data_IF_564839003061
#
_entry.id   IF_564839003061
#
_cell.length_a   1.000
_cell.length_b   1.000
_cell.length_c   1.000
_cell.angle_alpha   90.00
_cell.angle_beta   90.00
_cell.angle_gamma   90.00
#
_symmetry.space_group_name_H-M   'P 1'
#
loop_
_entity.id
_entity.type
_entity.pdbx_description
1 polymer ?
#
# COMPACT_ATOMS: atom_id res chain seq x y z
N UNK A 1 -19.93 1.36 1.37
CA UNK A 1 -18.69 2.29 1.10
C UNK A 1 -17.75 1.90 0.67
N UNK A 2 -17.39 2.58 -0.73
CA UNK A 2 -16.29 2.14 -1.60
C UNK A 2 -14.70 2.35 -0.71
N UNK A 3 -13.41 1.44 -0.99
CA UNK A 3 -12.61 1.15 -0.03
C UNK A 3 -11.62 1.37 -1.58
N UNK A 4 -10.49 2.26 -1.56
CA UNK A 4 -9.31 2.06 -2.81
C UNK A 4 -8.20 1.81 -1.94
N UNK A 5 -7.09 1.33 -1.92
CA UNK A 5 -5.63 1.10 -1.76
C UNK A 5 -4.74 1.64 -2.71
N UNK A 6 -3.96 2.21 -2.47
CA UNK A 6 -2.79 2.77 -3.55
C UNK A 6 -1.30 2.01 -2.74
N UNK A 7 -0.72 1.54 -3.35
CA UNK A 7 0.85 1.33 -3.17
C UNK A 7 1.73 1.26 -4.22
N UNK A 8 2.76 3.00 -3.44
CA UNK A 8 4.22 3.22 -4.80
C UNK A 8 5.09 2.79 -3.96
N UNK A 9 5.79 1.53 -4.28
CA UNK A 9 7.22 0.88 -3.97
C UNK A 9 8.01 1.53 -4.82
N UNK A 10 8.64 2.23 -4.10
CA UNK A 10 9.91 3.18 -4.40
C UNK A 10 11.42 2.77 -4.16
N UNK A 11 12.38 2.85 -4.88
CA UNK A 11 13.56 2.32 -4.82
C UNK A 11 13.75 2.35 -3.52
N UNK A 12 13.86 3.01 -2.47
CA UNK A 12 14.11 3.29 -0.98
C UNK A 12 12.88 3.17 0.55
N UNK A 13 11.97 3.90 -0.94
CA UNK A 13 10.69 3.46 0.30
C UNK A 13 9.02 3.07 -0.37
N UNK A 14 8.99 2.12 0.49
CA UNK A 14 7.65 2.11 0.07
C UNK A 14 6.26 2.76 1.13
N UNK A 15 5.32 3.35 0.22
CA UNK A 15 4.16 3.49 0.77
C UNK A 15 2.65 2.90 0.30
N UNK A 16 1.72 2.70 1.43
CA UNK A 16 0.37 2.00 1.04
C UNK A 16 -0.81 3.35 1.77
N UNK A 17 -1.65 3.70 1.20
CA UNK A 17 -2.79 4.66 1.68
C UNK A 17 -3.63 4.13 0.95
N UNK A 18 -4.94 4.17 2.14
CA UNK A 18 -6.38 3.37 1.96
C UNK A 18 -7.28 4.39 1.99
N UNK A 19 -7.95 4.74 1.04
CA UNK A 19 -8.47 5.62 0.88
C UNK A 19 -10.62 5.42 0.54
N UNK A 20 -11.24 6.65 1.01
CA UNK A 20 -12.34 6.11 0.92
C UNK A 20 -12.36 7.90 0.46
N UNK A 21 -14.03 8.86 0.74
CA UNK A 21 -14.28 10.24 0.83
C UNK A 21 -12.82 10.77 1.16
N UNK A 22 -12.14 10.11 2.43
CA UNK A 22 -10.81 10.97 2.85
C UNK A 22 -9.72 10.12 2.99
N UNK A 23 -8.67 10.15 3.72
CA UNK A 23 -7.40 9.50 4.12
C UNK A 23 -7.92 8.64 5.10
N UNK A 24 -8.18 7.09 5.21
CA UNK A 24 -8.50 6.28 6.38
C UNK A 24 -7.18 5.86 7.35
N UNK A 25 -6.12 5.70 6.04
CA UNK A 25 -4.95 5.10 6.53
C UNK A 25 -3.59 5.27 5.74
N UNK A 26 -2.47 5.51 5.84
CA UNK A 26 -1.43 5.65 5.62
C UNK A 26 -0.25 5.02 6.15
N UNK A 27 0.70 4.55 5.41
CA UNK A 27 2.26 3.27 6.11
C UNK A 27 3.20 4.09 5.50
N UNK A 28 4.20 4.47 5.46
CA UNK A 28 5.66 4.46 5.03
C UNK A 28 6.61 3.28 6.07
N UNK A 29 7.16 2.16 4.96
CA UNK A 29 8.21 1.49 5.34
C UNK A 29 9.30 1.34 4.27
N UNK A 30 10.43 1.01 4.41
CA UNK A 30 11.54 0.85 3.83
C UNK A 30 11.16 -0.54 2.60
N UNK A 31 11.41 -0.23 1.18
CA UNK A 31 11.43 -0.97 0.31
C UNK A 31 12.07 -2.31 0.29
N UNK A 32 13.60 -2.36 0.59
CA UNK A 32 14.65 -3.40 0.96
C UNK A 32 14.79 -4.18 -0.18
N UNK A 33 15.66 -5.14 -0.05
CA UNK A 33 15.91 -6.07 -0.85
C UNK A 33 14.97 -7.13 -1.49
N UNK A 34 13.87 -7.22 -0.45
CA UNK A 34 12.70 -8.15 -0.33
C UNK A 34 11.52 -7.34 -0.76
N UNK A 35 11.85 -6.46 -1.83
CA UNK A 35 10.74 -5.57 -2.64
C UNK A 35 9.26 -5.91 -2.63
N UNK A 36 9.05 -6.95 -3.00
CA UNK A 36 7.42 -7.92 -2.76
C UNK A 36 6.85 -7.99 -1.23
N UNK A 37 7.84 -8.82 -0.55
CA UNK A 37 7.43 -9.36 0.56
C UNK A 37 7.70 -7.85 1.22
N UNK A 38 8.38 -7.39 1.22
CA UNK A 38 8.19 -5.75 2.47
C UNK A 38 7.05 -5.04 2.03
N UNK A 39 6.82 -4.48 0.49
CA UNK A 39 5.42 -3.82 -0.01
C UNK A 39 4.02 -4.57 0.44
N UNK A 40 3.73 -6.22 0.60
CA UNK A 40 2.84 -6.36 1.24
C UNK A 40 2.49 -6.05 2.50
N UNK A 41 3.93 -6.34 3.53
CA UNK A 41 3.77 -5.92 4.85
C UNK A 41 3.06 -4.35 5.11
N UNK A 42 3.96 -3.37 4.50
CA UNK A 42 3.41 -1.71 3.95
C UNK A 42 1.72 -1.80 3.91
N UNK A 43 1.09 -2.93 2.90
CA UNK A 43 -0.01 -2.35 2.81
C UNK A 43 -0.85 -3.53 3.77
N UNK A 44 -0.52 -4.79 4.73
CA UNK A 44 -0.96 -5.01 5.51
C UNK A 44 -1.44 -4.60 6.63
N UNK A 45 0.00 -3.41 6.86
CA UNK A 45 -0.61 -2.61 8.10
C UNK A 45 -1.01 -1.55 7.58
N UNK A 46 -1.55 -0.72 6.97
CA UNK A 46 -2.15 -0.11 6.63
C UNK A 46 -3.96 -0.45 6.24
N UNK A 47 -3.64 -1.84 6.03
CA UNK A 47 -5.68 -2.30 6.23
C UNK A 47 -5.63 -2.30 7.57
N UNK A 48 -4.99 -2.96 8.24
CA UNK A 48 -4.83 -3.30 9.94
C UNK A 48 -5.07 -1.87 10.58
N UNK A 49 -4.20 -0.36 9.92
CA UNK A 49 -4.49 0.79 10.44
C UNK A 49 -5.88 1.18 10.30
N UNK A 50 -6.46 0.55 8.91
CA UNK A 50 -8.09 1.40 8.60
C UNK A 50 -8.41 0.19 9.46
N UNK A 51 -8.26 -0.85 10.05
CA UNK A 51 -9.50 -1.96 10.54
C UNK A 51 -10.38 -2.96 9.39
N UNK A 52 -9.53 -2.71 8.29
CA UNK A 52 -9.93 -3.02 7.00
C UNK A 52 -9.48 -4.81 6.68
N UNK A 53 -10.42 -5.28 6.24
CA UNK A 53 -9.75 -6.83 5.17
C UNK A 53 -9.29 -6.67 4.02
N UNK A 54 -8.86 -7.30 3.52
CA UNK A 54 -7.88 -7.19 1.79
C UNK A 54 -9.76 -6.90 0.81
N UNK A 55 -10.45 -7.81 1.30
CA UNK A 55 -11.15 -8.40 0.50
C UNK A 55 -12.84 -6.97 0.84
N UNK A 56 -12.30 -5.98 1.60
CA UNK A 56 -13.30 -5.11 1.49
C UNK A 56 -12.58 -3.67 0.49
N UNK A 57 -11.73 -3.98 0.29
CA UNK A 57 -11.11 -2.91 -1.07
C UNK A 57 -11.27 -3.24 -2.17
N UNK A 58 -12.13 -2.37 -3.17
CA UNK A 58 -12.74 -2.32 -4.44
C UNK A 58 -11.47 -1.86 -5.43
N UNK A 59 -10.58 -1.54 -5.51
CA UNK A 59 -9.67 -1.84 -6.33
C UNK A 59 -8.29 -1.10 -5.30
N UNK A 60 -7.13 -2.19 -6.27
CA UNK A 60 -6.02 -1.50 -5.63
C UNK A 60 -4.93 -1.09 -6.91
N UNK A 61 -4.46 -0.37 -6.73
CA UNK A 61 -3.41 0.53 -7.54
C UNK A 61 -2.20 0.12 -6.94
N UNK A 62 -1.12 0.21 -7.98
CA UNK A 62 0.48 -0.30 -7.39
C UNK A 62 0.94 1.09 -9.04
N UNK A 63 1.94 1.49 -7.94
CA UNK A 63 2.79 2.27 -8.98
C UNK A 63 4.55 1.52 -8.42
N UNK A 64 5.34 1.76 -9.50
CA UNK A 64 6.86 1.33 -8.98
C UNK A 64 7.85 2.39 -10.05
N UNK A 65 9.00 2.08 -9.36
CA UNK A 65 10.15 3.01 -10.45
C UNK A 65 10.06 2.77 -11.64
N UNK A 66 10.50 3.15 -13.01
CA UNK A 66 10.86 3.05 -14.32
C UNK A 66 11.94 1.93 -14.32
N UNK A 67 12.84 1.94 -13.49
CA UNK A 67 14.17 1.11 -13.17
C UNK A 67 14.00 -0.01 -12.50
N UNK A 68 12.52 -0.44 -12.48
CA UNK A 68 12.39 -1.74 -11.65
C UNK A 68 12.13 -2.76 -12.96
N UNK A 69 13.57 -3.63 -12.71
CA UNK A 69 13.81 -4.71 -13.64
C UNK A 69 12.42 -5.60 -13.39
#
# INVERSE_FOLDING_TARGET
MEYYAGIDIGSTMTKAVILAEEIVASVIGPTGPEHRRLANKVMEEALRRAGLALESITYITSTQPATAE
#
